data_IF_039260580354
#
_entry.id   IF_039260580354
#
_cell.length_a   1.000
_cell.length_b   1.000
_cell.length_c   1.000
_cell.angle_alpha   90.00
_cell.angle_beta   90.00
_cell.angle_gamma   90.00
#
_symmetry.space_group_name_H-M   'P 1'
#
loop_
_entity.id
_entity.type
_entity.pdbx_description
1 polymer ?
#
# COMPACT_ATOMS: atom_id res chain seq x y z
N UNK A 1 -11.54 5.46 20.54
CA UNK A 1 -10.28 6.02 20.06
C UNK A 1 -9.50 5.29 19.26
N UNK A 2 -9.25 4.68 18.44
CA UNK A 2 -8.59 3.68 17.72
C UNK A 2 -7.16 4.31 17.54
N UNK A 3 -5.79 3.81 17.75
CA UNK A 3 -4.50 4.25 17.13
C UNK A 3 -4.37 4.04 16.40
N UNK A 4 -4.41 5.34 15.54
CA UNK A 4 -3.95 4.63 13.75
C UNK A 4 -2.55 3.97 13.78
N UNK A 5 -1.80 4.16 14.84
CA UNK A 5 -0.58 3.69 14.68
C UNK A 5 -0.38 2.12 14.89
N UNK A 6 -1.45 1.95 16.00
CA UNK A 6 -1.74 0.56 16.40
C UNK A 6 -2.55 -0.30 15.11
N UNK A 7 -3.35 0.59 14.53
CA UNK A 7 -3.90 0.29 12.83
C UNK A 7 -3.01 -0.10 12.14
N UNK A 8 -1.93 0.53 11.85
CA UNK A 8 -0.28 0.70 10.58
C UNK A 8 -0.09 -0.59 11.33
N UNK A 9 0.43 -0.81 12.27
CA UNK A 9 1.50 -1.90 13.13
C UNK A 9 0.76 -3.56 12.86
N UNK A 10 -0.30 -3.44 13.17
CA UNK A 10 -1.64 -4.42 12.58
C UNK A 10 -1.36 -4.98 11.23
N UNK A 11 -1.90 -3.90 10.38
CA UNK A 11 -1.89 -4.02 8.79
C UNK A 11 -0.31 -4.56 8.60
N UNK A 12 0.63 -3.71 9.23
CA UNK A 12 1.89 -4.64 9.23
C UNK A 12 2.30 -5.84 8.88
N UNK A 13 1.56 -6.22 10.34
CA UNK A 13 1.88 -7.75 10.48
C UNK A 13 0.66 -8.40 9.63
N UNK A 14 -0.17 -8.17 9.71
CA UNK A 14 -1.58 -8.73 8.50
C UNK A 14 -0.65 -9.21 7.21
N UNK A 15 0.47 -8.01 6.89
CA UNK A 15 1.00 -8.11 5.49
C UNK A 15 2.25 -9.44 5.46
N UNK A 16 2.49 -9.15 6.39
CA UNK A 16 3.88 -10.48 7.20
C UNK A 16 3.47 -11.67 7.05
N UNK A 17 1.74 -11.94 7.82
CA UNK A 17 1.87 -13.39 7.54
C UNK A 17 0.51 -14.11 6.31
N UNK A 18 0.73 -12.81 5.67
CA UNK A 18 -0.14 -12.85 4.33
C UNK A 18 0.52 -13.59 3.50
N UNK A 19 1.53 -12.74 3.23
CA UNK A 19 3.06 -12.59 2.01
C UNK A 19 4.55 -13.23 2.12
N UNK A 20 4.52 -13.35 3.90
CA UNK A 20 6.01 -13.76 4.34
C UNK A 20 6.55 -12.23 3.68
N UNK A 21 6.17 -10.94 3.52
CA UNK A 21 6.96 -9.82 3.18
C UNK A 21 7.25 -9.16 4.58
N UNK A 22 8.04 -9.03 4.79
CA UNK A 22 8.68 -7.52 5.96
C UNK A 22 8.44 -6.10 4.84
N UNK A 23 7.35 -5.92 5.79
CA UNK A 23 6.87 -4.62 5.65
C UNK A 23 7.99 -3.12 5.83
N UNK A 24 9.47 -3.64 7.05
CA UNK A 24 10.17 -2.69 6.65
C UNK A 24 11.49 -2.98 5.88
N UNK A 25 11.07 -3.78 4.93
CA UNK A 25 12.38 -4.13 3.69
C UNK A 25 12.21 -2.83 2.99
N UNK A 26 10.78 -2.44 2.75
CA UNK A 26 10.78 -0.91 2.14
C UNK A 26 11.13 0.21 2.81
N UNK A 27 12.19 0.91 1.73
CA UNK A 27 13.03 1.96 1.72
C UNK A 27 12.36 3.04 2.23
N UNK A 28 11.03 3.05 1.38
CA UNK A 28 9.82 3.77 1.74
C UNK A 28 8.90 3.93 3.25
N UNK A 29 8.94 2.83 3.87
CA UNK A 29 8.10 2.11 4.72
C UNK A 29 7.48 3.51 5.88
N UNK A 30 8.59 4.25 6.23
CA UNK A 30 8.90 5.46 6.77
C UNK A 30 7.59 6.59 6.12
N UNK A 31 8.12 6.55 5.33
CA UNK A 31 7.01 7.75 4.15
C UNK A 31 5.56 7.12 4.30
N UNK A 32 5.69 5.85 3.87
CA UNK A 32 4.26 5.35 3.59
C UNK A 32 3.40 5.84 5.08
N UNK A 33 4.53 5.31 6.01
CA UNK A 33 3.51 5.35 7.34
C UNK A 33 3.40 6.74 7.90
N UNK A 34 4.38 7.83 7.50
CA UNK A 34 3.54 9.01 7.38
C UNK A 34 2.17 9.44 7.00
N UNK A 35 2.38 9.20 5.84
CA UNK A 35 1.54 9.48 4.86
C UNK A 35 0.36 8.52 5.15
N UNK A 36 0.05 7.35 5.90
CA UNK A 36 -0.97 6.44 6.42
C UNK A 36 -1.34 7.18 7.78
N UNK A 37 -0.97 7.85 8.71
CA UNK A 37 -1.17 8.68 9.61
C UNK A 37 -1.64 9.76 9.66
N UNK A 38 -1.28 10.44 8.35
CA UNK A 38 -2.00 11.97 8.01
C UNK A 38 -3.42 11.77 7.36
N UNK A 39 -3.05 10.42 6.74
CA UNK A 39 -4.63 10.12 5.99
C UNK A 39 -5.81 9.76 6.78
N UNK A 40 -5.42 8.98 7.65
CA UNK A 40 -6.10 8.52 8.59
C UNK A 40 -6.40 9.83 10.09
N UNK A 41 -5.66 10.15 9.97
CA UNK A 41 -5.49 11.44 11.27
C UNK A 41 -6.13 11.33 12.70
N UNK A 42 -7.35 11.85 12.57
CA UNK A 42 -8.55 11.61 13.95
C UNK A 42 -9.63 10.60 13.52
N UNK A 43 -9.39 10.30 12.39
CA UNK A 43 -10.92 9.29 11.61
C UNK A 43 -10.93 8.15 12.44
N UNK A 44 -11.81 8.00 12.72
CA UNK A 44 -12.01 6.11 13.11
C UNK A 44 -12.45 5.92 11.89
N UNK A 45 -11.10 4.60 11.22
CA UNK A 45 -11.71 4.16 10.36
C UNK A 45 -11.39 2.18 10.63
N UNK A 46 -11.94 1.35 10.29
CA UNK A 46 -12.08 -0.02 10.45
C UNK A 46 -10.23 -0.58 10.32
N UNK A 47 -10.42 -1.37 10.91
CA UNK A 47 -8.79 -2.80 10.44
C UNK A 47 -8.53 -3.00 9.09
N UNK A 48 -9.96 -3.55 8.53
CA UNK A 48 -9.97 -3.50 7.05
C UNK A 48 -10.00 -2.61 6.43
N UNK A 49 -9.72 -1.94 6.48
CA UNK A 49 -10.36 -0.22 5.27
C UNK A 49 -8.64 0.69 5.65
N UNK A 50 -8.02 0.06 7.33
CA UNK A 50 -6.55 0.19 7.52
C UNK A 50 -5.59 -0.40 6.88
N UNK A 51 -5.89 -1.83 6.85
CA UNK A 51 -5.15 -3.06 6.13
C UNK A 51 -5.39 -2.82 4.83
N UNK A 52 -6.32 -2.25 3.84
CA UNK A 52 -6.31 -1.81 2.31
C UNK A 52 -5.48 -0.56 2.05
N UNK A 53 -5.45 0.11 2.79
CA UNK A 53 -4.74 1.78 2.54
C UNK A 53 -3.16 1.32 3.22
N UNK A 54 -2.38 0.49 4.03
CA UNK A 54 -1.44 0.42 4.15
C UNK A 54 -1.10 -0.50 2.94
N UNK A 55 -1.43 -1.46 2.93
CA UNK A 55 -1.22 -2.49 1.62
C UNK A 55 -0.92 -1.41 -0.03
N UNK A 56 -2.29 -0.73 0.29
CA UNK A 56 -2.07 0.33 -1.44
C UNK A 56 -0.71 0.93 -1.34
N UNK A 57 -0.64 1.71 0.08
CA UNK A 57 0.87 2.55 0.17
C UNK A 57 2.12 1.26 -0.11
N UNK A 58 2.12 0.44 0.38
CA UNK A 58 3.06 -0.65 0.71
C UNK A 58 3.26 -0.72 -1.02
N UNK A 59 2.21 -1.56 -1.90
CA UNK A 59 2.54 -1.33 -3.27
C UNK A 59 2.70 -0.29 -3.91
N UNK A 60 2.69 1.00 -3.88
CA UNK A 60 3.03 2.19 -4.42
C UNK A 60 4.73 2.30 -4.01
N UNK A 61 4.95 2.58 -3.18
CA UNK A 61 6.45 2.20 -2.80
C UNK A 61 7.02 0.98 -3.26
N UNK A 62 6.70 0.72 -3.31
CA UNK A 62 7.63 -1.07 -4.20
C UNK A 62 7.19 -0.74 -5.62
N UNK A 63 6.53 -0.45 -6.34
CA UNK A 63 6.60 0.35 -7.52
C UNK A 63 7.67 1.46 -7.69
N UNK A 64 7.68 2.69 -6.85
CA UNK A 64 7.57 3.79 -6.79
C UNK A 64 10.34 2.97 -6.81
N UNK A 65 10.10 1.85 -5.98
CA UNK A 65 11.99 1.54 -5.92
C UNK A 65 11.92 0.66 -7.36
N UNK A 66 11.14 0.15 -7.93
CA UNK A 66 11.25 -0.77 -9.37
C UNK A 66 11.44 0.59 -10.07
N UNK A 67 10.92 1.62 -10.31
CA UNK A 67 10.74 2.62 -11.40
C UNK A 67 12.27 2.99 -10.54
N UNK A 68 12.75 3.59 -10.09
CA UNK A 68 13.99 3.61 -9.62
C UNK A 68 15.50 2.99 -9.95
N UNK A 69 14.83 1.40 -10.02
CA UNK A 69 16.08 0.67 -10.84
C UNK A 69 15.85 0.61 -11.98
N UNK A 70 14.69 0.79 -12.79
CA UNK A 70 14.61 0.19 -14.22
C UNK A 70 15.28 1.54 -14.60
N UNK A 71 15.16 2.79 -14.47
CA UNK A 71 15.78 3.97 -14.39
C UNK A 71 17.44 4.55 -14.54
N UNK A 72 17.73 3.52 -13.31
CA UNK A 72 19.43 3.26 -13.56
C UNK A 72 19.73 1.87 -14.03
N UNK A 73 19.20 1.27 -14.65
CA UNK A 73 19.39 -0.05 -15.27
C UNK A 73 18.40 -0.32 -16.30
N UNK A 74 18.65 0.24 -17.50
CA UNK A 74 17.37 -0.48 -18.34
C UNK A 74 17.05 -1.69 -19.19
N UNK A 75 18.03 -2.50 -18.48
CA UNK A 75 17.98 -3.67 -19.22
C UNK A 75 17.17 -4.76 -17.69
N UNK A 76 16.63 -3.59 -16.61
CA UNK A 76 16.32 -4.45 -15.39
C UNK A 76 14.72 -4.77 -16.16
N UNK A 77 14.27 -6.00 -15.49
CA UNK A 77 13.32 -7.21 -16.23
C UNK A 77 12.40 -6.58 -15.36
N UNK A 78 11.01 -6.41 -14.91
CA UNK A 78 10.47 -5.92 -14.15
C UNK A 78 9.77 -7.72 -13.37
N UNK A 79 9.73 -7.38 -12.51
CA UNK A 79 9.53 -9.36 -12.14
C UNK A 79 7.74 -10.21 -12.58
N UNK A 80 7.83 -11.06 -13.22
CA UNK A 80 6.42 -10.76 -13.58
C UNK A 80 5.57 -11.71 -12.29
N UNK A 81 6.06 -11.76 -11.43
CA UNK A 81 5.01 -11.72 -10.03
C UNK A 81 3.99 -9.68 -10.00
N UNK A 82 5.02 -9.54 -10.32
CA UNK A 82 4.31 -8.28 -10.61
C UNK A 82 2.69 -7.97 -11.48
N UNK A 83 2.47 -8.83 -12.70
CA UNK A 83 1.73 -8.92 -13.03
C UNK A 83 0.24 -9.48 -13.06
N UNK A 84 0.63 -10.08 -11.80
CA UNK A 84 -0.65 -10.54 -10.76
C UNK A 84 -1.16 -9.84 -9.81
N UNK A 85 0.01 -8.80 -9.27
CA UNK A 85 -0.17 -7.65 -7.90
C UNK A 85 -0.95 -8.20 -7.13
N UNK A 86 0.00 -9.05 -6.44
CA UNK A 86 -0.67 -10.01 -5.14
C UNK A 86 -0.93 -9.21 -4.59
N UNK A 87 -0.42 -8.26 -3.83
CA UNK A 87 -0.70 -7.08 -2.77
C UNK A 87 -1.57 -6.35 -2.97
N UNK A 88 -2.15 -5.79 -4.35
CA UNK A 88 -3.03 -4.61 -4.56
C UNK A 88 -4.32 -5.66 -4.22
N UNK A 89 -4.54 -6.78 -5.04
CA UNK A 89 -5.64 -7.51 -4.72
C UNK A 89 -6.34 -7.37 -3.71
N UNK A 90 -4.88 -8.43 -2.74
CA UNK A 90 -5.47 -7.93 -1.18
C UNK A 90 -5.81 -6.85 -0.65
N UNK A 91 -5.38 -5.86 -0.93
CA UNK A 91 -5.69 -4.29 -0.51
C UNK A 91 -7.22 -3.86 -1.00
N UNK A 92 -7.74 -4.23 -2.18
CA UNK A 92 -9.04 -4.42 -3.12
C UNK A 92 -9.70 -5.32 -2.37
N UNK A 93 -9.39 -6.73 -1.69
CA UNK A 93 -9.73 -7.77 -0.50
C UNK A 93 -10.57 -7.00 0.58
N UNK A 94 -9.30 -6.58 0.93
CA UNK A 94 -9.65 -5.98 2.34
C UNK A 94 -10.68 -4.34 2.58
N UNK A 95 -10.47 -4.01 1.06
CA UNK A 95 -11.49 -2.29 1.13
C UNK A 95 -13.02 -2.98 0.91
N UNK A 96 -13.12 -3.89 0.59
CA UNK A 96 -14.48 -4.71 0.04
C UNK A 96 -15.45 -5.16 1.38
N UNK A 97 -13.74 -5.51 1.83
CA UNK A 97 -14.39 -6.22 3.72
C UNK A 97 -15.00 -4.85 4.69
N UNK A 98 -14.29 -3.71 4.36
CA UNK A 98 -14.49 -2.66 5.14
C UNK A 98 -16.06 -1.93 4.99
N UNK A 99 -16.56 -1.61 6.33
CA UNK A 99 -18.02 -1.47 6.43
C UNK A 99 -17.89 0.33 5.57
N UNK A 100 -16.49 0.83 5.84
CA UNK A 100 -16.42 2.04 6.01
C UNK A 100 -15.90 2.34 4.68
N UNK A 101 -16.27 1.47 3.37
CA UNK A 101 -15.43 1.37 2.15
C UNK A 101 -15.33 2.59 1.14
N UNK A 102 -16.48 3.45 1.94
CA UNK A 102 -16.63 5.20 1.60
C UNK A 102 -15.99 5.86 1.52
N UNK A 103 -15.18 6.10 3.08
CA UNK A 103 -14.54 6.86 3.57
C UNK A 103 -12.62 6.21 3.05
N UNK A 104 -12.70 5.24 3.15
CA UNK A 104 -11.31 4.60 2.69
C UNK A 104 -11.39 4.86 1.15
N UNK A 105 -12.00 4.46 0.33
CA UNK A 105 -12.08 5.35 -1.41
C UNK A 105 -11.61 6.84 -1.04
N UNK A 106 -11.91 7.54 -0.47
CA UNK A 106 -11.68 9.04 -0.58
C UNK A 106 -10.25 9.69 0.55
N UNK A 107 -9.93 8.59 1.10
CA UNK A 107 -8.38 8.83 1.58
C UNK A 107 -7.85 7.48 0.87
N UNK A 108 -7.90 6.76 -0.05
CA UNK A 108 -7.32 6.29 -0.69
C UNK A 108 -7.28 6.47 -2.56
N UNK A 109 -7.82 7.55 -2.66
CA UNK A 109 -7.51 8.27 -3.83
C UNK A 109 -6.77 8.41 -4.75
N UNK A 110 -5.80 9.59 -3.78
CA UNK A 110 -4.44 10.25 -3.80
C UNK A 110 -3.60 8.78 -4.28
N UNK A 111 -3.05 7.72 -3.59
CA UNK A 111 -2.97 6.87 -3.39
C UNK A 111 -3.00 5.95 -5.28
N UNK A 112 -4.19 5.82 -4.99
CA UNK A 112 -4.79 4.96 -6.47
C UNK A 112 -3.88 5.52 -7.79
N UNK A 113 -3.93 6.93 -7.71
CA UNK A 113 -3.62 8.05 -9.00
C UNK A 113 -2.58 7.79 -8.99
N UNK A 114 -1.47 7.93 -7.96
CA UNK A 114 -0.23 8.05 -7.90
C UNK A 114 0.54 6.40 -8.34
N UNK A 115 -0.38 5.59 -7.61
CA UNK A 115 -0.18 3.71 -8.17
C UNK A 115 -0.37 3.40 -9.69
N UNK A 116 -1.41 4.54 -9.80
CA UNK A 116 -1.53 4.14 -11.30
C UNK A 116 -0.46 5.26 -12.63
N UNK A 117 -0.17 6.03 -11.97
CA UNK A 117 0.95 6.78 -12.86
C UNK A 117 2.21 5.89 -12.85
N UNK A 118 2.90 5.27 -11.66
CA UNK A 118 4.18 4.47 -11.55
C UNK A 118 3.44 2.70 -12.42
N UNK A 119 2.48 2.26 -12.83
CA UNK A 119 2.23 1.39 -13.22
C UNK A 119 2.18 1.66 -14.86
N UNK A 120 1.95 3.17 -15.12
CA UNK A 120 1.85 2.97 -16.17
C UNK A 120 3.59 3.63 -16.66
N UNK A 121 4.46 3.83 -16.05
CA UNK A 121 5.90 4.26 -16.10
C UNK A 121 6.80 3.11 -16.00
N UNK A 122 6.27 1.80 -15.71
CA UNK A 122 6.62 0.82 -15.91
C UNK A 122 6.39 -0.15 -17.05
N UNK A 123 5.37 -0.17 -17.22
CA UNK A 123 5.02 -0.66 -18.72
C UNK A 123 6.01 -0.50 -19.98
#
# INVERSE_FOLDING_TARGET
>A
MTDALAQWNKACKTLDEEFQLSASELPTIETAKALFLQLVGRRDITQEAANALMFSLYFSGYLSMLLAFKQQSPDFEVPDYLHTHPVLEASNRWAQQAVDGHLLLQLAQPIIRDTQDLLEALN
#
